data_IF_621480684619
#
_entry.id   IF_621480684619
#
_cell.length_a   1.000
_cell.length_b   1.000
_cell.length_c   1.000
_cell.angle_alpha   90.00
_cell.angle_beta   90.00
_cell.angle_gamma   90.00
#
_symmetry.space_group_name_H-M   'P 1'
#
loop_
_entity.id
_entity.type
_entity.pdbx_description
1 polymer ?
#
# COMPACT_ATOMS: atom_id res chain seq x y z
N UNK A 1 -13.07 4.24 5.46
CA UNK A 1 -10.98 4.01 5.48
C UNK A 1 -10.85 4.78 6.25
N UNK A 2 -9.61 4.23 6.82
CA UNK A 2 -8.98 5.39 8.01
C UNK A 2 -7.31 5.54 7.64
N UNK A 3 -6.46 6.05 8.53
CA UNK A 3 -5.44 6.49 8.45
C UNK A 3 -4.61 5.92 9.51
N UNK A 4 -3.37 5.33 9.30
CA UNK A 4 -2.21 4.63 10.33
C UNK A 4 -0.81 5.15 9.96
N UNK A 5 -0.55 5.45 10.56
CA UNK A 5 1.31 5.60 10.90
C UNK A 5 1.79 4.71 11.00
N UNK A 6 2.97 4.09 10.07
CA UNK A 6 3.71 2.52 9.60
C UNK A 6 4.84 2.81 9.68
N UNK A 7 6.01 1.97 10.20
CA UNK A 7 7.17 1.78 10.31
C UNK A 7 7.56 1.62 8.61
N UNK A 8 7.53 0.90 7.96
CA UNK A 8 7.82 0.80 6.57
C UNK A 8 6.96 1.37 5.20
N UNK A 9 6.99 1.04 4.49
CA UNK A 9 6.69 1.42 2.79
C UNK A 9 6.77 0.44 2.06
N UNK A 10 8.32 -0.08 1.90
CA UNK A 10 8.96 -1.29 1.30
C UNK A 10 9.13 -2.46 1.51
N UNK A 11 8.77 -3.61 0.74
CA UNK A 11 9.17 -4.64 1.23
C UNK A 11 10.70 -4.91 1.08
N UNK A 12 11.00 -6.31 0.98
CA UNK A 12 12.65 -6.57 1.08
C UNK A 12 12.59 -6.60 -0.53
N UNK A 13 11.57 -7.11 -1.61
CA UNK A 13 11.72 -7.08 -2.49
C UNK A 13 11.17 -5.51 -4.00
N UNK A 14 11.28 -4.50 -2.22
CA UNK A 14 10.94 -2.77 -3.58
C UNK A 14 9.46 -2.87 -3.81
N UNK A 15 8.68 -3.59 -3.45
CA UNK A 15 7.29 -3.90 -3.28
C UNK A 15 6.37 -2.94 -2.24
N UNK A 16 6.23 -1.76 -2.92
CA UNK A 16 5.55 -0.41 -1.99
C UNK A 16 3.88 -0.79 -1.76
N UNK A 17 3.33 -0.90 -1.14
CA UNK A 17 2.09 -0.86 -0.25
C UNK A 17 1.68 0.43 0.33
N UNK A 18 0.69 1.01 -0.27
CA UNK A 18 0.40 2.38 0.29
C UNK A 18 -0.92 1.94 1.12
N UNK A 19 -1.86 1.03 0.33
CA UNK A 19 -3.11 0.74 1.16
C UNK A 19 -3.03 -0.55 1.39
N UNK A 20 -3.82 -0.58 2.41
CA UNK A 20 -4.26 -2.10 2.77
C UNK A 20 -6.13 -2.39 2.81
N UNK A 21 -6.24 -3.33 2.18
CA UNK A 21 -7.73 -3.52 1.98
C UNK A 21 -8.16 -2.91 0.46
N UNK A 22 -9.77 -3.10 0.16
CA UNK A 22 -9.59 -2.72 -1.35
C UNK A 22 -11.16 -2.76 -1.18
N UNK A 23 -11.66 -1.73 -2.29
CA UNK A 23 -13.57 -1.94 -2.74
C UNK A 23 -13.98 -2.03 -3.89
N UNK A 24 -12.53 -2.95 -4.65
CA UNK A 24 -13.41 -3.45 -5.82
C UNK A 24 -14.01 -4.74 -5.89
N UNK A 25 -14.66 -5.45 -4.93
CA UNK A 25 -15.07 -6.90 -4.45
C UNK A 25 -14.77 -8.08 -5.34
N UNK A 26 -13.20 -8.03 -5.84
CA UNK A 26 -12.71 -9.27 -6.70
C UNK A 26 -13.46 -10.40 -5.45
N UNK A 27 -14.01 -11.18 -5.63
CA UNK A 27 -14.56 -12.84 -5.18
C UNK A 27 -12.47 -13.42 -4.70
N UNK A 28 -11.89 -13.62 -5.71
CA UNK A 28 -10.54 -14.42 -6.36
C UNK A 28 -9.22 -13.06 -5.64
N UNK A 29 -9.84 -12.80 -4.45
CA UNK A 29 -8.74 -11.48 -3.97
C UNK A 29 -7.27 -12.13 -3.33
N UNK A 30 -6.46 -12.74 -3.56
CA UNK A 30 -5.52 -13.34 -2.10
C UNK A 30 -5.37 -12.48 -0.88
N UNK A 31 -5.55 -11.28 -1.19
CA UNK A 31 -5.55 -10.28 0.10
C UNK A 31 -6.52 -10.51 0.91
N UNK A 32 -7.21 -10.89 0.47
CA UNK A 32 -8.80 -11.15 1.22
C UNK A 32 -7.95 -11.91 2.22
N UNK A 33 -6.97 -12.68 2.12
CA UNK A 33 -6.57 -14.39 3.08
C UNK A 33 -6.19 -14.15 4.83
N UNK A 34 -6.82 -14.55 5.82
CA UNK A 34 -6.29 -14.35 6.61
C UNK A 34 -4.73 -14.22 7.14
N UNK A 35 -3.84 -14.89 5.86
CA UNK A 35 -2.34 -15.10 6.21
C UNK A 35 -2.28 -13.38 6.12
N UNK A 36 -2.81 -12.77 5.63
CA UNK A 36 -2.67 -11.29 5.77
C UNK A 36 -2.70 -10.20 6.96
N UNK A 37 -3.17 -11.24 8.01
CA UNK A 37 -3.19 -10.32 9.22
C UNK A 37 -4.14 -9.34 9.12
N UNK A 38 -5.32 -8.60 8.69
CA UNK A 38 -5.69 -7.66 8.74
C UNK A 38 -6.50 -7.70 9.99
N UNK A 39 -6.83 -6.30 10.97
CA UNK A 39 -7.34 -6.33 12.04
C UNK A 39 -8.63 -5.35 11.52
N UNK A 40 -8.71 -5.08 10.47
CA UNK A 40 -10.34 -4.16 9.78
C UNK A 40 -10.56 -4.90 9.09
N UNK A 41 -12.10 -4.37 8.68
CA UNK A 41 -12.76 -5.09 7.60
C UNK A 41 -11.88 -4.86 5.99
N UNK A 42 -11.70 -5.79 5.02
CA UNK A 42 -11.22 -5.65 4.07
C UNK A 42 -11.34 -4.35 3.13
N UNK A 43 -12.70 -4.06 2.79
CA UNK A 43 -13.53 -2.73 2.46
C UNK A 43 -13.33 -1.53 3.29
N UNK A 44 -12.55 -1.80 4.54
CA UNK A 44 -12.14 -0.43 5.22
C UNK A 44 -10.93 -0.53 5.16
N UNK A 45 -10.66 0.39 3.95
CA UNK A 45 -8.75 0.98 3.37
C UNK A 45 -8.58 1.78 4.30
N UNK A 46 -7.09 0.71 5.23
CA UNK A 46 -6.22 1.29 5.49
C UNK A 46 -4.87 1.84 5.09
N UNK A 47 -5.04 3.42 5.29
CA UNK A 47 -4.15 4.31 4.25
C UNK A 47 -3.13 4.56 5.05
N UNK A 48 -2.23 4.35 4.62
CA UNK A 48 -0.73 4.65 5.03
C UNK A 48 -0.37 6.12 5.17
N UNK A 49 -0.56 6.93 6.09
CA UNK A 49 -0.39 8.36 6.30
C UNK A 49 1.20 8.90 5.68
N UNK A 50 1.64 8.57 6.75
CA UNK A 50 3.28 8.85 6.42
C UNK A 50 4.00 7.83 5.18
N UNK A 51 3.43 7.91 4.09
CA UNK A 51 3.95 6.81 2.69
C UNK A 51 4.90 7.49 1.98
N UNK A 52 4.26 9.15 1.76
CA UNK A 52 5.01 9.79 1.08
C UNK A 52 6.96 9.91 1.70
N UNK A 53 6.48 10.11 2.89
CA UNK A 53 7.58 10.32 3.98
C UNK A 53 8.62 9.22 3.53
N UNK A 54 8.00 7.81 4.46
CA UNK A 54 8.82 6.41 3.77
C UNK A 54 9.55 6.68 3.12
N UNK A 55 8.25 6.47 1.92
CA UNK A 55 9.07 6.44 0.41
C UNK A 55 10.21 7.36 0.07
N UNK A 56 10.04 8.47 0.16
CA UNK A 56 11.88 9.38 -0.09
C UNK A 56 12.73 8.85 0.81
N UNK A 57 12.33 9.12 2.25
CA UNK A 57 13.52 8.22 3.12
C UNK A 57 14.31 6.96 2.70
N UNK A 58 13.28 5.66 2.12
CA UNK A 58 13.95 4.74 1.65
C UNK A 58 14.44 5.01 0.30
N UNK A 59 14.39 5.88 -0.54
CA UNK A 59 14.84 5.99 -1.72
C UNK A 59 16.06 6.49 -1.57
N UNK A 60 16.17 7.75 -0.45
CA UNK A 60 17.36 8.20 -0.14
C UNK A 60 18.63 6.94 0.22
N UNK A 61 18.27 6.12 0.75
CA UNK A 61 19.17 5.15 1.48
C UNK A 61 19.51 4.45 0.32
N UNK A 62 18.32 3.78 -1.02
CA UNK A 62 19.04 2.59 -2.05
C UNK A 62 20.79 3.53 -2.49
N UNK A 63 21.55 2.87 -2.59
CA UNK A 63 23.15 2.76 -3.51
C UNK A 63 23.18 2.80 -5.06
N UNK A 64 22.08 1.10 -5.02
CA UNK A 64 22.14 1.13 -6.43
C UNK A 64 20.55 1.45 -7.21
N UNK A 65 20.55 1.11 -8.15
CA UNK A 65 19.29 1.43 -9.07
C UNK A 65 18.53 0.02 -9.46
N UNK A 66 17.47 0.12 -8.85
CA UNK A 66 15.90 -0.49 -8.11
C UNK A 66 14.35 0.02 -8.91
N UNK A 67 14.21 -1.39 -9.06
CA UNK A 67 12.19 -1.17 -9.70
C UNK A 67 11.93 -1.16 -8.21
N UNK A 68 10.78 -0.12 -8.13
CA UNK A 68 10.02 -0.34 -7.30
C UNK A 68 8.45 -1.01 -7.82
N UNK A 69 8.24 -1.84 -6.83
CA UNK A 69 6.67 -2.72 -8.10
C UNK A 69 5.65 -1.68 -6.97
N UNK A 70 4.59 -1.74 -8.01
CA UNK A 70 2.86 -1.14 -7.40
C UNK A 70 2.72 -2.69 -7.85
N UNK A 71 1.35 -2.23 -7.06
CA UNK A 71 0.10 -3.44 -7.55
C UNK A 71 0.38 -4.98 -6.45
N UNK A 72 0.94 -5.12 -5.96
CA UNK A 72 1.52 -5.99 -4.88
C UNK A 72 0.17 -6.58 -3.96
N UNK A 73 0.17 -5.85 -3.00
CA UNK A 73 -0.93 -6.14 -2.13
C UNK A 73 -2.05 -5.18 -2.41
N UNK A 74 -2.16 -4.01 -3.24
CA UNK A 74 -3.68 -3.17 -3.16
C UNK A 74 -3.34 -2.59 -5.16
N UNK A 75 -4.63 -2.61 -5.67
CA UNK A 75 -4.73 -1.88 -6.75
C UNK A 75 -4.00 -0.29 -6.38
N UNK A 76 -2.98 0.22 -7.43
CA UNK A 76 -2.67 1.13 -7.10
C UNK A 76 -3.38 2.27 -8.19
N UNK A 77 -4.40 1.93 -8.45
CA UNK A 77 -5.50 2.99 -9.36
C UNK A 77 -6.74 2.93 -8.56
N UNK A 78 -6.99 2.86 -7.07
CA UNK A 78 -8.37 2.73 -6.65
C UNK A 78 -9.04 3.69 -6.55
N UNK A 79 -10.43 3.82 -6.43
CA UNK A 79 -11.04 5.30 -6.93
C UNK A 79 -10.78 5.98 -6.02
N UNK A 80 -10.16 5.79 -4.34
CA UNK A 80 -9.88 6.81 -3.14
C UNK A 80 -8.69 7.58 -4.12
N UNK A 81 -7.61 6.89 -4.73
CA UNK A 81 -6.93 8.17 -5.38
C UNK A 81 -7.54 9.67 -5.75
N UNK A 82 -8.40 9.46 -6.31
CA UNK A 82 -9.13 10.47 -6.87
C UNK A 82 -8.96 11.71 -5.74
N UNK A 83 -9.17 11.25 -4.64
CA UNK A 83 -8.64 12.15 -3.46
C UNK A 83 -8.02 12.40 -2.81
N UNK A 84 -7.02 11.01 -2.59
CA UNK A 84 -5.76 11.20 -1.82
C UNK A 84 -4.24 11.74 -2.47
N UNK A 85 -4.66 11.09 -4.09
CA UNK A 85 -3.54 11.60 -4.93
C UNK A 85 -2.07 11.09 -4.57
N UNK A 86 -1.97 9.94 -3.84
CA UNK A 86 -0.92 9.15 -3.35
C UNK A 86 0.12 9.03 -4.60
N UNK A 87 -0.64 8.11 -5.36
CA UNK A 87 -0.27 7.73 -7.08
C UNK A 87 -0.91 8.03 -7.94
N UNK A 88 -1.46 9.42 -8.06
CA UNK A 88 -1.36 10.16 -9.53
C UNK A 88 -0.98 11.04 -9.51
#
# INVERSE_FOLDING_TARGET
MHFKEVKSILSSNNNMNIYRGCTHGCIYCDSRSRCYNMEHDFEDIEVKLNAPELLENALRKKRKKCMIGTGSMCDPYMHIEIELNYTR
#
